data_IF_717753687699
#
_entry.id   IF_717753687699
#
_cell.length_a   1.000
_cell.length_b   1.000
_cell.length_c   1.000
_cell.angle_alpha   90.00
_cell.angle_beta   90.00
_cell.angle_gamma   90.00
#
_symmetry.space_group_name_H-M   'P 1'
#
loop_
_entity.id
_entity.type
_entity.pdbx_description
1 polymer ?
#
# COMPACT_ATOMS: atom_id res chain seq x y z
N UNK A 1 -40.59 -57.83 19.17
CA UNK A 1 -41.16 -56.30 19.78
C UNK A 1 -40.00 -55.68 18.52
N UNK A 2 -40.17 -54.32 18.48
CA UNK A 2 -39.21 -53.51 17.01
C UNK A 2 -38.58 -52.85 18.11
N UNK A 3 -36.98 -52.16 17.76
CA UNK A 3 -36.56 -50.81 18.23
C UNK A 3 -35.38 -51.22 17.09
N UNK A 4 -35.28 -49.94 16.79
CA UNK A 4 -34.54 -49.42 15.60
C UNK A 4 -33.32 -48.34 15.85
N UNK A 5 -32.13 -48.76 15.33
CA UNK A 5 -30.61 -48.16 16.09
C UNK A 5 -31.02 -46.66 15.68
N UNK A 6 -30.49 -46.12 16.22
CA UNK A 6 -30.73 -44.29 15.86
C UNK A 6 -29.66 -44.33 14.92
N UNK A 7 -30.16 -44.11 14.07
CA UNK A 7 -29.90 -43.40 12.73
C UNK A 7 -28.75 -41.36 12.87
N UNK A 8 -27.53 -41.89 12.87
CA UNK A 8 -26.31 -40.97 12.68
C UNK A 8 -26.81 -39.71 11.44
N UNK A 9 -27.85 -39.03 12.13
CA UNK A 9 -28.25 -37.54 11.01
C UNK A 9 -27.01 -36.83 11.06
N UNK A 10 -26.05 -36.74 9.74
CA UNK A 10 -24.46 -35.99 9.59
C UNK A 10 -25.04 -34.74 8.79
N UNK A 11 -26.07 -33.60 9.45
CA UNK A 11 -25.65 -32.31 9.25
C UNK A 11 -24.29 -31.51 9.21
N UNK A 12 -24.18 -31.99 7.93
CA UNK A 12 -22.75 -30.75 7.03
C UNK A 12 -23.43 -29.65 6.46
N UNK A 13 -22.16 -28.48 6.60
CA UNK A 13 -22.20 -27.32 7.44
C UNK A 13 -22.48 -26.18 6.79
N UNK A 14 -23.21 -25.59 6.80
CA UNK A 14 -23.51 -24.18 6.15
C UNK A 14 -23.08 -23.01 5.97
N UNK A 15 -22.12 -23.53 7.08
CA UNK A 15 -21.40 -22.24 8.08
C UNK A 15 -19.63 -21.91 6.88
N UNK A 16 -19.66 -22.96 6.10
CA UNK A 16 -18.05 -22.94 5.37
C UNK A 16 -18.06 -21.76 4.49
N UNK A 17 -19.00 -21.44 3.64
CA UNK A 17 -19.33 -20.55 2.97
C UNK A 17 -18.89 -18.99 3.10
N UNK A 18 -18.58 -18.65 4.20
CA UNK A 18 -18.29 -17.34 5.37
C UNK A 18 -17.18 -17.05 6.02
N UNK A 19 -16.41 -18.22 5.77
CA UNK A 19 -15.08 -18.31 6.44
C UNK A 19 -14.17 -17.46 5.50
N UNK A 20 -13.93 -17.37 3.89
CA UNK A 20 -13.14 -16.91 3.58
C UNK A 20 -13.48 -15.48 3.18
N UNK A 21 -14.93 -14.95 3.00
CA UNK A 21 -14.44 -13.47 2.92
C UNK A 21 -14.25 -12.96 4.20
N UNK A 22 -14.64 -13.50 4.84
CA UNK A 22 -14.33 -12.86 6.54
C UNK A 22 -12.99 -12.83 7.05
N UNK A 23 -12.28 -13.93 6.73
CA UNK A 23 -10.95 -13.91 6.49
C UNK A 23 -10.22 -13.06 5.86
N UNK A 24 -10.39 -12.60 4.53
CA UNK A 24 -9.77 -11.67 3.85
C UNK A 24 -10.22 -10.02 4.58
N UNK A 25 -11.57 -10.00 5.36
CA UNK A 25 -11.15 -8.91 5.80
C UNK A 25 -11.01 -8.64 6.87
N UNK A 26 -10.30 -9.46 7.37
CA UNK A 26 -10.03 -9.55 9.01
C UNK A 26 -8.00 -9.62 8.91
N UNK A 27 -7.46 -10.12 7.08
CA UNK A 27 -6.33 -10.12 6.83
C UNK A 27 -6.20 -8.27 6.38
N UNK A 28 -7.22 -7.62 5.53
CA UNK A 28 -7.29 -6.27 5.22
C UNK A 28 -7.39 -4.95 6.67
N UNK A 29 -7.72 -5.37 7.63
CA UNK A 29 -7.67 -4.29 8.64
C UNK A 29 -6.90 -4.07 9.20
N UNK A 30 -5.54 -5.11 9.36
CA UNK A 30 -4.49 -5.00 10.02
C UNK A 30 -3.41 -3.88 10.10
N UNK A 31 -3.32 -3.30 8.72
CA UNK A 31 -2.49 -2.19 8.90
C UNK A 31 -2.66 -0.85 9.29
N UNK A 32 -2.85 -1.15 10.67
CA UNK A 32 -2.42 0.08 11.23
C UNK A 32 -1.25 0.50 12.04
N UNK A 33 -0.08 0.93 10.67
CA UNK A 33 1.44 1.51 10.98
C UNK A 33 1.24 2.38 11.83
N UNK A 34 1.64 2.07 13.30
CA UNK A 34 1.63 3.18 14.48
C UNK A 34 2.83 3.53 13.92
N UNK A 35 2.70 4.93 14.03
CA UNK A 35 3.63 5.67 13.51
C UNK A 35 5.09 5.89 14.15
N UNK A 36 6.29 5.87 14.26
CA UNK A 36 7.11 5.42 15.09
C UNK A 36 7.56 6.77 15.75
N UNK A 37 7.43 6.41 17.45
CA UNK A 37 7.31 7.64 18.16
C UNK A 37 8.92 8.19 17.86
N UNK A 38 9.28 8.88 17.62
CA UNK A 38 10.90 9.60 17.76
C UNK A 38 10.97 10.66 19.28
N UNK A 39 11.81 10.06 19.97
CA UNK A 39 12.21 11.13 21.02
C UNK A 39 13.38 11.62 20.86
N UNK A 40 13.49 13.00 21.52
CA UNK A 40 14.52 13.76 20.96
C UNK A 40 15.10 14.24 22.63
N UNK A 41 16.19 13.59 22.62
CA UNK A 41 17.36 13.99 24.01
C UNK A 41 18.16 14.91 24.03
N UNK A 42 18.76 16.02 25.24
CA UNK A 42 19.86 16.34 25.41
C UNK A 42 20.68 15.65 26.32
N UNK A 43 22.35 15.08 25.48
CA UNK A 43 22.94 14.93 26.10
C UNK A 43 23.99 15.95 27.45
N UNK A 44 24.49 15.43 28.03
CA UNK A 44 25.36 15.71 29.08
C UNK A 44 26.34 16.52 28.22
N UNK A 45 26.59 16.15 27.42
CA UNK A 45 27.62 17.21 26.70
C UNK A 45 26.98 18.08 25.86
N UNK A 46 25.49 18.58 26.37
CA UNK A 46 24.50 19.40 25.20
C UNK A 46 24.31 19.46 23.94
N UNK A 47 24.65 17.81 23.42
CA UNK A 47 24.27 17.42 22.08
C UNK A 47 22.66 17.06 22.11
N UNK A 48 22.22 16.87 21.00
CA UNK A 48 20.95 16.74 20.80
C UNK A 48 21.16 14.84 19.51
N UNK A 49 20.20 14.18 20.75
CA UNK A 49 20.02 12.58 19.70
C UNK A 49 18.86 12.45 19.85
N UNK A 50 18.82 11.51 18.81
CA UNK A 50 17.23 11.22 18.43
C UNK A 50 16.89 9.65 18.26
N UNK A 51 16.27 9.10 18.90
CA UNK A 51 15.82 7.93 19.42
C UNK A 51 14.53 7.25 19.21
N UNK A 52 14.33 6.02 19.09
CA UNK A 52 12.73 5.99 19.14
C UNK A 52 12.26 4.36 20.19
N UNK A 53 13.62 4.82 21.14
CA UNK A 53 13.53 4.34 22.62
C UNK A 53 12.80 4.87 23.68
N UNK A 54 12.00 4.58 24.46
CA UNK A 54 11.51 5.41 25.46
C UNK A 54 12.41 5.59 26.85
N UNK A 55 13.00 6.95 27.19
CA UNK A 55 13.38 6.86 28.04
C UNK A 55 13.28 6.33 29.24
N UNK A 56 14.42 5.80 29.71
CA UNK A 56 14.12 5.02 31.55
C UNK A 56 13.97 5.59 32.37
N UNK A 57 13.73 6.83 32.61
CA UNK A 57 13.22 8.11 33.34
C UNK A 57 12.53 9.05 33.32
N UNK A 58 11.70 9.38 33.81
CA UNK A 58 10.83 10.79 33.65
C UNK A 58 11.14 12.11 33.95
N UNK A 59 12.21 11.66 32.61
CA UNK A 59 12.65 13.19 31.92
C UNK A 59 11.53 13.60 30.89
N UNK A 60 10.92 14.86 31.37
CA UNK A 60 10.01 15.86 30.24
C UNK A 60 10.54 15.45 29.21
N UNK A 61 9.54 14.61 28.68
CA UNK A 61 10.22 14.67 26.55
C UNK A 61 9.29 15.68 26.04
N UNK A 62 9.67 16.12 25.67
CA UNK A 62 9.02 17.18 24.55
C UNK A 62 8.44 16.46 23.69
N UNK A 63 6.95 16.27 23.52
CA UNK A 63 6.73 15.17 22.01
C UNK A 63 6.27 16.45 21.29
N UNK A 64 6.76 16.61 20.08
CA UNK A 64 6.22 17.53 19.22
C UNK A 64 5.74 16.66 18.04
N UNK A 65 4.24 16.76 17.98
CA UNK A 65 3.45 16.11 16.90
C UNK A 65 3.85 16.69 15.59
N UNK A 66 4.76 16.32 14.74
CA UNK A 66 5.27 16.54 13.51
C UNK A 66 3.94 16.56 12.16
N UNK A 67 3.63 18.06 11.87
CA UNK A 67 2.41 18.43 11.21
C UNK A 67 2.74 17.46 9.57
N UNK A 68 1.67 16.70 9.37
CA UNK A 68 1.09 15.84 8.38
C UNK A 68 1.12 16.68 7.20
N UNK A 69 2.40 17.63 6.73
CA UNK A 69 2.34 18.28 5.71
C UNK A 69 2.35 17.23 4.12
N UNK A 70 1.03 17.38 3.95
CA UNK A 70 0.70 16.79 2.11
C UNK A 70 2.05 17.59 1.28
N UNK A 71 2.56 16.72 0.88
CA UNK A 71 3.72 17.43 -0.70
C UNK A 71 2.96 16.48 -1.73
N UNK A 72 2.63 17.77 -2.68
CA UNK A 72 2.07 17.62 -4.15
C UNK A 72 3.01 16.50 -4.73
N UNK A 73 2.17 14.66 -4.96
CA UNK A 73 3.49 14.00 -5.47
C UNK A 73 3.54 14.95 -7.11
N UNK A 74 5.10 15.10 -7.38
CA UNK A 74 5.44 15.65 -8.78
C UNK A 74 5.78 14.33 -9.96
N UNK A 75 4.98 14.26 -10.70
CA UNK A 75 4.77 13.50 -12.11
C UNK A 75 4.54 13.56 -13.01
N UNK A 76 5.26 13.29 -14.29
CA UNK A 76 4.63 13.37 -15.62
C UNK A 76 5.29 12.26 -16.08
N UNK A 77 4.37 12.23 -17.47
CA UNK A 77 4.29 11.24 -18.87
C UNK A 77 4.80 12.09 -20.13
N UNK A 78 5.50 11.32 -20.65
CA UNK A 78 5.96 11.94 -21.45
C UNK A 78 5.89 10.69 -22.79
N UNK A 79 5.76 10.94 -23.98
CA UNK A 79 6.06 9.81 -25.33
C UNK A 79 6.70 10.31 -26.31
N UNK A 80 7.52 9.08 -26.93
CA UNK A 80 8.50 9.65 -28.11
C UNK A 80 8.13 8.38 -29.30
N UNK A 81 8.08 8.94 -30.20
CA UNK A 81 8.01 7.47 -31.13
C UNK A 81 9.39 7.34 -31.74
N UNK A 82 9.65 6.15 -31.50
CA UNK A 82 10.83 5.41 -32.07
C UNK A 82 10.47 4.49 -33.43
N UNK A 83 11.14 4.66 -34.56
CA UNK A 83 10.41 3.39 -35.42
C UNK A 83 8.89 3.61 -35.76
N UNK A 84 8.47 2.71 -35.43
CA UNK A 84 7.05 1.88 -35.88
C UNK A 84 6.42 1.93 -34.07
N UNK A 85 7.23 2.71 -33.39
CA UNK A 85 6.43 2.04 -31.59
C UNK A 85 6.70 3.39 -31.00
N UNK A 86 5.30 3.82 -30.41
CA UNK A 86 5.18 4.79 -29.19
C UNK A 86 5.58 4.15 -28.07
N UNK A 87 6.46 4.78 -27.37
CA UNK A 87 7.33 4.67 -25.99
C UNK A 87 6.74 5.70 -25.18
N UNK A 88 5.90 5.21 -24.03
CA UNK A 88 5.34 6.05 -22.84
C UNK A 88 6.45 6.27 -21.70
N UNK A 89 6.72 6.98 -21.35
CA UNK A 89 8.06 7.44 -20.29
C UNK A 89 7.55 8.07 -19.01
N UNK A 90 7.66 7.51 -17.94
CA UNK A 90 7.61 8.09 -16.79
C UNK A 90 8.17 8.37 -16.14
N UNK A 91 7.96 9.90 -15.92
CA UNK A 91 8.84 10.71 -14.58
C UNK A 91 9.13 10.64 -13.27
N UNK A 92 9.54 10.44 -12.23
CA UNK A 92 8.35 10.29 -11.16
C UNK A 92 10.03 11.39 -10.53
N UNK A 93 9.45 12.59 -10.13
CA UNK A 93 10.31 13.59 -9.68
C UNK A 93 9.96 13.95 -8.07
N UNK A 94 9.04 13.15 -7.85
CA UNK A 94 8.64 12.98 -6.26
C UNK A 94 9.71 11.75 -5.41
N UNK A 95 10.78 11.37 -5.94
CA UNK A 95 12.16 10.58 -5.01
C UNK A 95 10.99 9.50 -4.28
N UNK A 96 9.65 9.25 -4.24
CA UNK A 96 9.23 8.42 -3.03
C UNK A 96 8.91 7.07 -4.34
N UNK A 97 8.29 5.85 -3.27
CA UNK A 97 7.64 4.65 -4.27
C UNK A 97 6.43 5.68 -4.82
N UNK A 98 5.94 5.46 -5.87
CA UNK A 98 4.26 6.01 -6.44
C UNK A 98 4.20 4.75 -7.24
N UNK A 99 2.80 4.48 -6.72
CA UNK A 99 2.23 3.61 -8.15
C UNK A 99 0.93 4.40 -8.70
N UNK A 100 1.68 3.95 -10.59
CA UNK A 100 1.27 4.55 -11.22
C UNK A 100 -0.13 3.38 -12.07
N UNK A 101 -1.27 4.21 -12.54
CA UNK A 101 -2.04 2.97 -13.63
C UNK A 101 -2.13 4.17 -15.06
N UNK A 102 -1.68 3.64 -16.07
CA UNK A 102 -1.91 4.49 -17.35
C UNK A 102 -3.09 3.71 -18.00
N UNK A 103 -3.87 4.85 -17.98
CA UNK A 103 -5.60 4.34 -18.87
C UNK A 103 -5.49 5.37 -20.04
N UNK A 104 -5.89 4.97 -21.16
CA UNK A 104 -6.14 4.99 -22.38
C UNK A 104 -7.44 5.47 -22.28
N UNK A 105 -7.98 6.81 -22.78
CA UNK A 105 -9.39 6.93 -23.12
C UNK A 105 -9.50 7.52 -24.52
N UNK A 106 -7.98 8.13 -25.22
CA UNK A 106 -8.47 8.15 -26.91
C UNK A 106 -6.92 8.28 -26.93
N UNK A 107 -6.77 7.62 -27.97
CA UNK A 107 -5.83 7.74 -28.92
C UNK A 107 -5.58 8.40 -30.28
N UNK A 108 -5.26 9.56 -30.47
CA UNK A 108 -5.31 10.05 -31.95
C UNK A 108 -3.70 10.73 -32.47
N UNK A 109 -3.85 10.63 -33.53
CA UNK A 109 -2.74 11.05 -34.55
C UNK A 109 -1.59 9.86 -34.42
N UNK A 110 -1.97 8.71 -33.90
CA UNK A 110 -1.46 7.61 -34.52
C UNK A 110 -1.75 6.51 -35.24
N UNK A 111 -0.79 6.50 -36.70
CA UNK A 111 -1.27 6.02 -37.82
C UNK A 111 -0.35 4.41 -37.41
N UNK A 112 -1.49 3.47 -37.33
CA UNK A 112 -0.29 2.16 -37.24
C UNK A 112 0.16 2.08 -38.87
N UNK A 113 1.31 1.43 -38.82
CA UNK A 113 2.14 1.32 -40.29
C UNK A 113 1.27 0.00 -40.89
N UNK A 114 1.08 0.20 -41.94
CA UNK A 114 0.35 -0.76 -42.52
C UNK A 114 1.09 -2.02 -42.85
N UNK A 115 0.06 -3.11 -42.16
CA UNK A 115 0.83 -4.66 -42.42
C UNK A 115 1.63 -4.68 -43.28
N UNK A 116 1.30 -4.79 -44.67
CA UNK A 116 2.13 -5.11 -46.23
C UNK A 116 3.56 -4.15 -46.41
N UNK A 117 3.82 -3.26 -45.39
CA UNK A 117 5.44 -3.25 -45.33
C UNK A 117 6.57 -4.10 -44.81
N UNK A 118 6.80 -4.98 -45.24
CA UNK A 118 8.25 -6.14 -44.71
C UNK A 118 8.78 -6.58 -46.04
#
# INVERSE_FOLDING_TARGET
MAGGAPTLDRSAPIATKWILPIAILAILGVSYSYAQTLYKYRGEDGEWTYTDRKPAAQKTVEIRQLESTFIEPKFSVSHDVIGRTIEFVAHNDFHVAIEVRLEFLEITGIEYPSPDQV
#
